data_IF_115134887165
#
_entry.id   IF_115134887165
#
_cell.length_a   1.000
_cell.length_b   1.000
_cell.length_c   1.000
_cell.angle_alpha   90.00
_cell.angle_beta   90.00
_cell.angle_gamma   90.00
#
_symmetry.space_group_name_H-M   'P 1'
#
loop_
_entity.id
_entity.type
_entity.pdbx_description
1 polymer ?
#
# COMPACT_ATOMS: atom_id res chain seq x y z
N UNK A 1 14.29 -6.57 -1.16
CA UNK A 1 13.82 -5.60 -2.16
C UNK A 1 12.95 -4.55 -0.93
N UNK A 2 13.54 -3.22 -0.95
CA UNK A 2 12.81 -1.99 -0.23
C UNK A 2 12.13 -1.25 -1.61
N UNK A 3 10.45 -1.25 -1.15
CA UNK A 3 9.94 -0.17 -1.73
C UNK A 3 9.84 1.07 -1.06
N UNK A 4 10.36 2.32 -1.64
CA UNK A 4 10.49 3.84 -1.49
C UNK A 4 8.86 4.50 -2.25
N UNK A 5 8.02 5.32 -1.13
CA UNK A 5 7.24 6.24 -1.77
C UNK A 5 7.27 7.34 -0.77
N UNK A 6 7.02 8.56 -1.65
CA UNK A 6 7.47 10.21 -1.06
C UNK A 6 5.98 10.83 -1.30
N UNK A 7 5.04 10.98 -0.68
CA UNK A 7 4.01 12.14 -1.04
C UNK A 7 4.18 13.20 -0.57
N UNK A 8 4.16 14.52 -1.69
CA UNK A 8 4.19 15.93 -1.19
C UNK A 8 3.16 16.59 -0.71
N UNK A 9 1.57 16.21 0.14
CA UNK A 9 0.83 16.19 0.74
C UNK A 9 1.06 16.72 1.91
N UNK A 10 2.50 16.95 2.46
CA UNK A 10 2.49 17.71 3.70
C UNK A 10 4.00 18.50 3.32
N UNK A 11 4.34 19.48 4.13
CA UNK A 11 6.00 19.95 3.97
C UNK A 11 7.00 19.25 3.68
N UNK A 12 7.08 17.72 4.22
CA UNK A 12 7.93 16.93 3.70
C UNK A 12 6.47 15.92 3.86
N UNK A 13 7.30 15.47 2.57
CA UNK A 13 6.76 14.06 2.34
C UNK A 13 6.63 12.84 3.48
N UNK A 14 5.80 12.06 3.87
CA UNK A 14 6.19 11.01 4.83
C UNK A 14 6.82 10.22 4.12
N UNK A 15 7.59 9.53 4.87
CA UNK A 15 8.78 7.99 4.06
C UNK A 15 7.79 7.10 4.93
N UNK A 16 7.44 5.75 3.73
CA UNK A 16 6.85 4.66 4.08
C UNK A 16 7.87 3.46 3.53
N UNK A 17 8.32 2.55 4.60
CA UNK A 17 8.93 1.60 3.82
C UNK A 17 8.24 0.29 4.16
N UNK A 18 8.08 -0.83 3.15
CA UNK A 18 7.53 -2.02 3.61
C UNK A 18 8.54 -2.76 3.93
N UNK A 19 8.41 -3.36 4.74
CA UNK A 19 9.40 -4.33 6.18
C UNK A 19 8.34 -5.86 5.98
N UNK A 20 9.54 -6.84 6.11
CA UNK A 20 9.01 -8.43 5.93
C UNK A 20 10.26 -9.15 6.42
N UNK A 21 11.22 -8.91 6.17
CA UNK A 21 12.85 -9.80 7.11
C UNK A 21 12.67 -9.33 7.79
N UNK A 22 12.23 -10.73 8.79
CA UNK A 22 12.67 -10.91 10.08
C UNK A 22 11.25 -10.49 10.97
N UNK A 23 10.21 -10.28 10.57
CA UNK A 23 8.92 -9.97 11.48
C UNK A 23 7.87 -11.16 10.87
N UNK A 24 6.90 -11.37 11.81
CA UNK A 24 5.86 -12.48 11.59
C UNK A 24 4.62 -12.06 10.72
N UNK A 25 4.44 -10.85 10.39
CA UNK A 25 3.94 -10.06 9.30
C UNK A 25 4.84 -8.88 8.23
N UNK A 26 3.78 -9.17 7.01
CA UNK A 26 4.32 -7.79 6.91
C UNK A 26 3.80 -6.38 6.76
N UNK A 27 4.67 -5.20 7.31
CA UNK A 27 3.78 -4.21 7.89
C UNK A 27 4.75 -2.91 6.98
N UNK A 28 4.06 -1.74 6.84
CA UNK A 28 4.63 -0.43 6.31
C UNK A 28 4.67 0.27 8.08
N UNK A 29 6.28 1.12 7.40
CA UNK A 29 6.60 1.82 8.38
C UNK A 29 6.80 2.65 8.61
N UNK A 30 6.53 3.84 9.03
CA UNK A 30 7.01 5.62 8.65
C UNK A 30 8.06 5.64 9.20
N UNK A 31 8.56 6.63 8.62
CA UNK A 31 9.55 7.49 9.30
C UNK A 31 9.76 8.81 8.75
N UNK A 32 10.06 10.03 9.78
CA UNK A 32 10.53 10.92 9.82
C UNK A 32 11.72 11.11 8.93
N UNK A 33 12.13 12.07 7.81
CA UNK A 33 13.30 12.08 7.01
C UNK A 33 13.86 13.65 7.41
N UNK A 34 14.93 13.76 7.83
CA UNK A 34 15.94 15.44 8.32
C UNK A 34 16.54 15.65 6.70
N UNK A 35 17.00 16.59 6.54
CA UNK A 35 17.20 17.61 5.14
C UNK A 35 18.52 16.83 4.85
N UNK A 36 19.35 16.27 5.83
CA UNK A 36 20.37 15.85 5.86
C UNK A 36 20.32 14.07 5.42
N UNK A 37 19.27 13.79 5.09
CA UNK A 37 18.51 12.07 4.50
C UNK A 37 18.46 11.02 5.76
N UNK A 38 18.91 11.65 6.86
CA UNK A 38 18.83 10.82 7.65
C UNK A 38 17.42 10.71 8.72
N UNK A 39 17.10 8.96 8.86
CA UNK A 39 15.83 8.34 8.94
C UNK A 39 15.95 8.49 10.77
N UNK A 40 14.37 9.06 11.24
CA UNK A 40 14.09 8.63 12.57
C UNK A 40 12.89 8.40 12.74
N UNK A 41 12.50 7.81 14.02
CA UNK A 41 11.03 8.13 14.38
C UNK A 41 10.31 6.83 13.86
N UNK A 42 11.11 5.53 13.92
CA UNK A 42 10.12 4.56 13.02
C UNK A 42 8.86 4.30 13.99
N UNK A 43 7.83 4.68 13.05
CA UNK A 43 6.85 4.30 13.50
C UNK A 43 5.91 2.77 13.01
N UNK A 44 5.41 2.04 13.71
CA UNK A 44 4.81 0.64 12.45
C UNK A 44 2.99 1.46 12.01
N UNK A 45 2.85 1.81 11.15
CA UNK A 45 1.75 1.90 10.64
C UNK A 45 0.38 1.24 10.53
N UNK A 46 1.14 0.48 9.44
CA UNK A 46 -0.03 -0.46 9.18
C UNK A 46 0.96 -1.73 9.52
N UNK A 47 0.04 -2.85 10.04
CA UNK A 47 0.52 -4.09 10.50
C UNK A 47 -0.38 -5.01 9.50
N UNK A 48 -0.03 -6.21 8.66
CA UNK A 48 -1.21 -6.80 7.93
C UNK A 48 -2.26 -7.98 8.35
N UNK A 49 -1.48 -8.06 9.58
CA UNK A 49 -2.45 -9.06 10.59
C UNK A 49 -3.32 -10.11 9.99
N UNK A 50 -3.09 -11.13 10.92
CA UNK A 50 -4.10 -12.19 10.01
C UNK A 50 -3.38 -12.84 8.90
N UNK A 51 -4.10 -13.71 8.13
CA UNK A 51 -3.50 -13.99 6.75
C UNK A 51 -3.97 -13.16 5.47
N UNK A 52 -3.89 -12.17 6.00
CA UNK A 52 -2.84 -10.64 4.51
C UNK A 52 -1.52 -10.81 4.41
N UNK A 53 -1.02 -10.24 3.24
CA UNK A 53 0.21 -10.13 2.73
C UNK A 53 -0.28 -8.53 2.24
N UNK A 54 0.54 -7.71 2.26
CA UNK A 54 0.97 -6.12 1.37
C UNK A 54 2.21 -6.77 0.68
N UNK A 55 2.04 -5.89 0.11
CA UNK A 55 3.58 -5.84 -1.49
C UNK A 55 3.90 -4.15 -1.69
N UNK A 56 3.60 -3.87 -3.14
CA UNK A 56 3.48 -2.58 -3.00
C UNK A 56 2.20 -1.45 -2.89
N UNK A 57 2.75 -0.43 -2.86
CA UNK A 57 1.77 0.66 -2.70
C UNK A 57 1.57 1.77 -3.23
N UNK A 58 0.40 2.66 -2.96
CA UNK A 58 0.39 4.15 -3.40
C UNK A 58 -0.42 5.09 -2.56
N UNK A 59 0.36 6.16 -2.66
CA UNK A 59 -0.48 7.24 -1.97
C UNK A 59 -1.46 7.81 -2.95
N UNK A 60 -2.31 8.47 -2.15
CA UNK A 60 -3.49 9.44 -2.99
C UNK A 60 -2.94 10.85 -1.92
N UNK A 61 -3.75 11.73 -2.83
CA UNK A 61 -3.75 13.02 -2.58
C UNK A 61 -4.06 13.71 -1.13
N UNK A 62 -4.92 12.73 -0.23
CA UNK A 62 -5.78 12.70 0.89
C UNK A 62 -4.82 12.50 2.15
N UNK A 63 -3.72 11.18 1.33
CA UNK A 63 -2.78 11.03 2.39
C UNK A 63 -3.03 9.03 2.71
N UNK A 64 -3.70 8.77 2.06
CA UNK A 64 -4.53 6.98 2.45
C UNK A 64 -3.54 6.54 1.46
N UNK A 65 -3.43 5.10 2.19
CA UNK A 65 -2.79 4.28 1.42
C UNK A 65 -3.10 3.13 0.90
N UNK A 66 -3.19 3.20 -0.31
CA UNK A 66 -3.66 2.22 -1.56
C UNK A 66 -2.46 0.99 -1.88
N UNK A 67 -2.57 -0.39 -0.97
CA UNK A 67 -2.13 -1.35 -0.73
C UNK A 67 -2.72 -2.92 -1.51
N UNK A 68 -1.25 -3.01 -2.17
CA UNK A 68 -1.64 -4.45 -3.14
C UNK A 68 -1.61 -5.29 -1.40
N UNK A 69 -2.40 -6.47 -2.29
CA UNK A 69 -3.74 -7.40 -1.04
C UNK A 69 -3.18 -8.45 -1.46
N UNK A 70 -2.47 -9.48 -0.51
CA UNK A 70 -3.30 -11.06 -1.05
C UNK A 70 -3.00 -11.87 0.37
N UNK A 71 -3.31 -12.94 -0.07
CA UNK A 71 -3.44 -14.30 1.12
C UNK A 71 -1.52 -14.27 1.45
N UNK A 72 -1.19 -14.20 2.40
CA UNK A 72 0.21 -14.75 3.18
C UNK A 72 0.14 -16.19 2.96
N UNK A 73 -0.15 -16.89 1.98
CA UNK A 73 -0.16 -18.62 1.39
C UNK A 73 -0.07 -19.45 2.85
N UNK A 74 -0.54 -19.12 4.28
CA UNK A 74 -0.87 -20.03 4.92
C UNK A 74 -2.00 -20.98 4.59
N UNK A 75 -1.64 -22.18 5.57
CA UNK A 75 -2.68 -23.38 4.89
C UNK A 75 -3.82 -23.14 5.41
N UNK A 76 -5.16 -23.62 4.99
CA UNK A 76 -6.20 -23.25 5.33
C UNK A 76 -7.19 -22.25 5.30
N UNK A 77 -6.25 -21.22 4.39
CA UNK A 77 -7.22 -19.31 4.22
C UNK A 77 -7.05 -19.85 2.41
N UNK A 78 -8.74 -19.85 2.27
CA UNK A 78 -9.10 -18.92 1.08
C UNK A 78 -7.96 -17.86 0.12
N UNK A 79 -7.25 -18.26 -0.59
CA UNK A 79 -6.55 -16.56 -0.60
C UNK A 79 -7.45 -15.85 -1.53
N UNK A 80 -8.59 -16.22 -2.20
CA UNK A 80 -9.50 -14.74 -2.85
C UNK A 80 -10.36 -13.92 -1.77
N UNK A 81 -10.10 -14.61 -0.62
CA UNK A 81 -10.98 -13.50 0.58
C UNK A 81 -10.03 -12.67 0.69
N UNK A 82 -8.85 -12.56 0.73
CA UNK A 82 -7.86 -11.52 0.89
C UNK A 82 -7.23 -11.04 -0.53
N UNK A 83 -7.10 -11.35 -1.84
CA UNK A 83 -6.92 -10.85 -2.73
C UNK A 83 -7.22 -9.49 -3.52
N UNK A 84 -6.50 -8.63 -3.49
CA UNK A 84 -6.83 -7.26 -4.17
C UNK A 84 -5.77 -6.14 -3.83
N UNK A 85 -7.03 -5.05 -3.06
CA UNK A 85 -6.45 -3.86 -2.48
C UNK A 85 -7.12 -3.66 -1.54
N UNK A 86 -5.96 -3.12 -0.46
CA UNK A 86 -6.70 -2.92 0.85
C UNK A 86 -6.51 -0.93 0.87
N UNK A 87 -7.11 -0.31 1.63
CA UNK A 87 -7.00 1.41 1.32
C UNK A 87 -6.81 1.69 2.83
N UNK A 88 -5.62 2.16 3.39
CA UNK A 88 -5.93 2.69 4.64
C UNK A 88 -5.74 4.32 4.68
N UNK A 89 -5.88 4.81 5.81
CA UNK A 89 -5.87 6.09 6.05
C UNK A 89 -4.43 6.75 6.13
N UNK A 90 -4.52 7.97 6.62
CA UNK A 90 -2.81 8.33 7.18
C UNK A 90 -2.44 7.80 8.51
N UNK A 91 -3.03 7.34 9.52
CA UNK A 91 -3.57 7.25 10.21
C UNK A 91 -3.05 5.36 10.30
N UNK A 92 -3.15 4.84 9.08
CA UNK A 92 -3.33 3.14 9.15
C UNK A 92 -4.57 2.32 9.99
N UNK A 93 -5.70 2.93 9.46
CA UNK A 93 -7.24 2.65 9.84
C UNK A 93 -7.60 1.87 8.42
N UNK A 94 -8.28 0.82 8.06
CA UNK A 94 -8.36 0.30 7.13
C UNK A 94 -9.83 1.00 6.89
N UNK A 95 -10.06 1.93 5.42
CA UNK A 95 -10.92 2.37 5.09
C UNK A 95 -12.02 1.55 4.00
N UNK A 96 -11.04 0.92 2.79
CA UNK A 96 -11.77 0.28 1.75
C UNK A 96 -10.85 -1.17 1.40
N UNK A 97 -11.69 -1.55 0.72
CA UNK A 97 -10.95 -2.85 0.28
C UNK A 97 -11.04 -3.16 -1.01
N UNK A 98 -10.88 -3.29 -2.54
CA UNK A 98 -10.92 -3.82 -3.59
C UNK A 98 -10.63 -4.93 -3.61
N UNK A 99 -12.03 -5.99 -3.97
CA UNK A 99 -11.38 -7.35 -4.32
C UNK A 99 -11.35 -7.88 -5.66
N UNK A 100 -10.26 -8.40 -5.95
CA UNK A 100 -9.75 -8.74 -7.15
C UNK A 100 -9.69 -10.74 -6.98
N UNK A 101 -9.78 -11.35 -8.39
CA UNK A 101 -10.01 -12.76 -8.11
C UNK A 101 -8.25 -13.56 -7.82
N UNK A 102 -7.56 -12.34 -7.62
CA UNK A 102 -6.30 -12.48 -7.66
C UNK A 102 -5.34 -11.80 -6.72
N UNK A 103 -4.19 -12.39 -6.35
CA UNK A 103 -3.40 -11.10 -5.44
C UNK A 103 -3.02 -9.99 -6.17
N UNK A 104 -3.29 -8.96 -6.10
CA UNK A 104 -2.32 -7.64 -6.38
C UNK A 104 -1.21 -7.14 -5.98
N UNK A 105 -0.10 -7.23 -5.67
CA UNK A 105 1.34 -6.95 -5.56
C UNK A 105 1.79 -5.62 -5.97
N UNK A 106 1.38 -5.17 -6.94
CA UNK A 106 1.66 -3.82 -7.39
C UNK A 106 0.32 -2.71 -7.77
N UNK A 107 0.20 -1.40 -7.44
CA UNK A 107 -0.93 -0.66 -8.12
C UNK A 107 -0.06 0.87 -8.49
N UNK A 108 -0.89 1.39 -9.34
CA UNK A 108 -0.37 2.90 -10.00
C UNK A 108 -1.62 4.09 -10.25
N UNK A 109 -2.07 4.81 -9.86
CA UNK A 109 -2.59 6.15 -10.22
C UNK A 109 -2.04 6.49 -11.60
N UNK A 110 -3.35 6.80 -12.52
CA UNK A 110 -2.83 7.36 -14.27
C UNK A 110 -4.08 7.83 -14.51
N UNK A 111 -3.96 7.81 -16.02
CA UNK A 111 -4.82 8.30 -16.81
C UNK A 111 -4.41 9.83 -16.85
N UNK A 112 -5.49 10.71 -17.53
CA UNK A 112 -5.29 11.73 -17.91
C UNK A 112 -5.63 12.92 -16.59
N UNK A 113 -6.77 12.22 -15.99
CA UNK A 113 -6.76 13.18 -14.47
C UNK A 113 -5.94 12.56 -13.59
N UNK A 114 -4.99 11.95 -13.35
CA UNK A 114 -4.68 10.79 -12.01
C UNK A 114 -5.62 10.36 -10.87
N UNK A 115 -7.05 10.27 -11.85
CA UNK A 115 -7.57 8.89 -10.86
C UNK A 115 -8.45 7.45 -11.32
N UNK A 116 -7.21 6.95 -12.23
CA UNK A 116 -7.54 5.79 -12.84
C UNK A 116 -6.38 4.92 -12.15
N UNK A 117 -6.80 4.02 -10.81
CA UNK A 117 -5.78 3.16 -10.39
C UNK A 117 -6.00 1.90 -11.45
N UNK A 118 -4.25 1.48 -11.73
CA UNK A 118 -3.70 0.31 -12.33
C UNK A 118 -3.75 -0.76 -11.49
N UNK A 119 -4.00 -1.81 -11.60
CA UNK A 119 -3.68 -2.71 -10.28
C UNK A 119 -2.84 -4.28 -10.92
N UNK A 120 -2.05 -4.20 -11.35
CA UNK A 120 -0.90 -5.51 -11.85
C UNK A 120 -1.24 -6.85 -10.75
N UNK A 121 -1.99 -7.80 -11.73
CA UNK A 121 -2.38 -8.83 -10.43
C UNK A 121 -1.18 -9.89 -11.59
N UNK A 122 -1.31 -11.01 -10.82
CA UNK A 122 -0.94 -12.21 -11.18
C UNK A 122 -0.52 -12.54 -12.55
N UNK A 123 -2.19 -12.57 -13.00
CA UNK A 123 -2.10 -12.66 -14.80
C UNK A 123 -2.75 -11.84 -15.38
N UNK A 124 -3.16 -10.46 -14.46
CA UNK A 124 -4.27 -9.65 -15.36
C UNK A 124 -3.88 -8.13 -15.03
N UNK A 125 -4.22 -7.57 -15.66
CA UNK A 125 -4.00 -5.76 -15.55
C UNK A 125 -5.79 -5.40 -14.94
N UNK A 126 -5.91 -4.95 -13.94
CA UNK A 126 -7.36 -4.49 -13.89
C UNK A 126 -7.28 -2.73 -13.88
N UNK A 127 -8.09 -2.25 -13.54
CA UNK A 127 -8.12 -0.90 -13.77
C UNK A 127 -9.17 0.03 -13.65
N UNK A 128 -9.62 0.78 -12.43
CA UNK A 128 -11.04 1.74 -12.16
C UNK A 128 -10.82 2.53 -12.13
N UNK A 129 -12.06 3.72 -12.29
CA UNK A 129 -11.94 5.32 -11.72
C UNK A 129 -11.99 5.66 -10.67
N UNK A 130 -11.40 6.06 -9.66
CA UNK A 130 -11.55 6.57 -8.39
C UNK A 130 -12.02 7.79 -8.23
N UNK A 131 -12.52 8.30 -7.26
CA UNK A 131 -13.19 9.65 -6.78
C UNK A 131 -11.84 10.52 -5.97
N UNK A 132 -10.31 10.15 -6.33
CA UNK A 132 -9.34 10.68 -5.66
C UNK A 132 -8.56 10.22 -6.64
N UNK A 133 -7.13 11.06 -6.30
CA UNK A 133 -6.13 11.01 -7.06
C UNK A 133 -5.09 10.59 -6.73
N UNK A 134 -3.67 10.48 -7.43
CA UNK A 134 -2.41 10.04 -7.05
C UNK A 134 -1.86 10.89 -6.24
N UNK A 135 -0.71 10.90 -5.04
CA UNK A 135 0.15 11.84 -4.50
C UNK A 135 0.86 12.93 -5.53
N UNK A 136 0.67 13.58 -5.40
CA UNK A 136 1.99 14.65 -6.35
C UNK A 136 3.53 14.61 -5.66
#
# INVERSE_FOLDING_TARGET
MKYYETCGAFSEPPNYVVEWKGTPQRSIWRYDIAADGSASNKIKLIDANGPGALDGFRVDRDGNLWCGWGSDGRPGVNPADYDGVKVFNAHGKPIGFIHLPERCPNLTFGGPKGNRLYMASSHSLYALYVETEGAV
#
